data_IF_670220107202
#
_entry.id   IF_670220107202
#
_cell.length_a   1.000
_cell.length_b   1.000
_cell.length_c   1.000
_cell.angle_alpha   90.00
_cell.angle_beta   90.00
_cell.angle_gamma   90.00
#
_symmetry.space_group_name_H-M   'P 1'
#
loop_
_entity.id
_entity.type
_entity.pdbx_description
1 polymer ?
#
# COMPACT_ATOMS: atom_id res chain seq x y z
N UNK A 1 1.44 -2.32 -13.03
CA UNK A 1 1.51 -2.70 -11.45
C UNK A 1 1.80 -4.49 -10.81
N UNK A 2 1.06 -5.31 -10.74
CA UNK A 2 1.10 -6.58 -9.76
C UNK A 2 2.35 -7.03 -10.42
N UNK A 3 3.10 -7.15 -11.74
CA UNK A 3 3.69 -7.57 -12.77
C UNK A 3 4.91 -7.32 -12.51
N UNK A 4 5.37 -6.07 -12.46
CA UNK A 4 6.04 -4.72 -12.43
C UNK A 4 7.35 -4.47 -11.33
N UNK A 5 5.98 -5.27 -9.91
CA UNK A 5 6.67 -4.69 -8.51
C UNK A 5 6.73 -5.66 -7.63
N UNK A 6 7.83 -6.44 -7.09
CA UNK A 6 7.99 -7.16 -6.56
C UNK A 6 6.96 -7.30 -4.87
N UNK A 7 6.88 -6.10 -4.57
CA UNK A 7 6.22 -6.07 -3.15
C UNK A 7 5.29 -4.74 -3.46
N UNK A 8 3.57 -4.99 -3.66
CA UNK A 8 2.69 -4.01 -3.41
C UNK A 8 1.65 -4.29 -2.52
N UNK A 9 1.26 -2.79 -2.26
CA UNK A 9 0.57 -2.81 -1.06
C UNK A 9 -0.33 -2.21 -1.27
N UNK A 10 -1.70 -2.64 -1.62
CA UNK A 10 -3.49 -2.36 -1.91
C UNK A 10 -3.72 -1.91 -0.54
N UNK A 11 -4.10 -0.48 -0.37
CA UNK A 11 -4.51 0.67 0.98
C UNK A 11 -5.57 1.03 0.78
N UNK A 12 -6.06 1.90 2.24
CA UNK A 12 -6.77 2.88 2.11
C UNK A 12 -6.42 3.58 2.76
N UNK A 13 -6.21 4.89 2.67
CA UNK A 13 -5.64 6.22 3.24
C UNK A 13 -6.53 6.43 4.56
N UNK A 14 -7.83 5.86 4.72
CA UNK A 14 -8.81 6.23 6.12
C UNK A 14 -8.25 4.81 6.98
N UNK A 15 -8.13 3.71 6.25
CA UNK A 15 -7.86 2.26 6.88
C UNK A 15 -6.64 2.34 8.14
N UNK A 16 -6.76 1.92 9.71
CA UNK A 16 -5.90 2.18 10.66
C UNK A 16 -5.15 0.61 10.35
N UNK A 17 -5.57 -0.19 9.52
CA UNK A 17 -4.74 -1.27 9.77
C UNK A 17 -3.77 -1.15 8.70
N UNK A 18 -4.18 -0.43 7.41
CA UNK A 18 -2.81 -0.17 6.35
C UNK A 18 -1.99 0.99 6.89
N UNK A 19 -2.25 1.66 7.92
CA UNK A 19 -1.02 2.62 8.03
C UNK A 19 -0.64 1.65 9.07
N UNK A 20 -1.02 0.63 10.15
CA UNK A 20 -0.03 -0.16 10.68
C UNK A 20 0.78 -1.14 10.03
N UNK A 21 0.77 -1.80 8.63
CA UNK A 21 1.13 -2.32 7.81
C UNK A 21 2.21 -1.89 7.36
N UNK A 22 1.90 -0.62 6.84
CA UNK A 22 2.73 0.41 6.26
C UNK A 22 4.55 0.37 7.15
N UNK A 23 3.67 1.03 8.53
CA UNK A 23 4.68 1.36 9.55
C UNK A 23 5.69 0.05 9.72
N UNK A 24 5.23 -1.40 9.44
CA UNK A 24 5.84 -1.92 9.99
C UNK A 24 7.00 -2.45 8.86
N UNK A 25 6.64 -2.28 7.36
CA UNK A 25 7.09 -2.52 5.90
C UNK A 25 8.37 -0.79 6.12
N UNK A 26 8.16 0.08 6.70
CA UNK A 26 9.68 0.86 6.68
C UNK A 26 9.91 1.02 7.67
N UNK A 27 9.56 0.44 8.86
CA UNK A 27 10.67 -0.67 10.12
C UNK A 27 11.58 -1.04 9.62
N UNK A 28 11.50 -1.84 8.38
CA UNK A 28 12.55 -3.14 7.76
C UNK A 28 12.77 -2.77 6.29
N UNK A 29 12.30 -1.33 6.50
CA UNK A 29 13.27 -0.52 5.34
C UNK A 29 12.84 -1.66 3.82
N UNK A 30 12.05 -2.30 3.95
CA UNK A 30 11.51 -3.11 2.82
C UNK A 30 11.10 -1.98 1.65
N UNK A 31 11.06 -2.11 0.73
CA UNK A 31 11.08 -1.69 -0.66
C UNK A 31 9.25 -2.08 -1.05
N UNK A 32 8.24 -1.08 -1.34
CA UNK A 32 6.79 -1.81 -1.63
C UNK A 32 6.73 -0.17 -2.31
N UNK A 33 5.55 -0.50 -3.52
CA UNK A 33 4.82 0.40 -3.38
C UNK A 33 3.04 0.48 -3.56
N UNK A 34 2.81 1.31 -2.64
CA UNK A 34 1.31 1.85 -2.20
C UNK A 34 0.49 2.20 -3.01
N UNK A 35 -0.24 1.50 -3.02
CA UNK A 35 -1.71 1.81 -4.14
C UNK A 35 -2.93 1.93 -2.99
N UNK A 36 -3.08 3.40 -2.75
CA UNK A 36 -4.56 3.83 -2.21
C UNK A 36 -5.71 3.98 -2.77
N UNK A 37 -6.66 2.78 -2.73
CA UNK A 37 -7.69 2.40 -3.39
C UNK A 37 -8.42 3.56 -3.43
N UNK A 38 -8.60 3.98 -2.47
CA UNK A 38 -10.16 5.23 -2.01
C UNK A 38 -9.65 6.67 -2.79
N UNK A 39 -8.27 6.96 -3.26
CA UNK A 39 -7.86 7.74 -4.05
C UNK A 39 -7.55 7.23 -5.83
N UNK A 40 -8.31 6.16 -5.86
CA UNK A 40 -7.84 5.73 -7.09
C UNK A 40 -9.34 5.91 -7.96
N UNK A 41 -9.14 6.76 -9.04
CA UNK A 41 -10.86 7.08 -9.80
C UNK A 41 -11.79 5.74 -10.21
N UNK A 42 -10.75 4.85 -10.15
CA UNK A 42 -11.37 3.47 -10.71
C UNK A 42 -11.22 2.65 -9.31
N UNK A 43 -11.05 2.95 -8.03
CA UNK A 43 -11.24 1.93 -7.13
C UNK A 43 -12.46 2.62 -6.88
N UNK A 44 -13.61 2.42 -7.30
CA UNK A 44 -15.29 2.01 -6.29
C UNK A 44 -15.88 1.84 -6.99
#
# INVERSE_FOLDING_TARGET
>A
LIKENSVLMLSFTTCPFCVKAKQVLDAKNAKYVAVELDMDPEGK
#
